data_IF_421174566117
#
_entry.id   IF_421174566117
#
_cell.length_a   1.000
_cell.length_b   1.000
_cell.length_c   1.000
_cell.angle_alpha   90.00
_cell.angle_beta   90.00
_cell.angle_gamma   90.00
#
_symmetry.space_group_name_H-M   'P 1'
#
loop_
_entity.id
_entity.type
_entity.pdbx_description
1 polymer ?
#
# COMPACT_ATOMS: atom_id res chain seq x y z
N UNK A 1 -26.50 8.38 -19.35
CA UNK A 1 -25.02 8.75 -19.73
C UNK A 1 -24.34 7.54 -18.95
N UNK A 2 -23.62 6.61 -20.17
CA UNK A 2 -22.98 6.00 -19.10
C UNK A 2 -21.18 6.39 -19.27
N UNK A 3 -21.20 7.34 -17.99
CA UNK A 3 -19.52 7.90 -17.19
C UNK A 3 -18.78 6.36 -17.47
N UNK A 4 -18.14 6.26 -18.35
CA UNK A 4 -17.43 5.21 -18.74
C UNK A 4 -15.94 5.31 -17.11
N UNK A 5 -16.50 5.16 -16.09
CA UNK A 5 -15.31 5.40 -14.83
C UNK A 5 -14.44 4.56 -15.58
N UNK A 6 -13.37 5.36 -16.05
CA UNK A 6 -11.67 4.72 -15.93
C UNK A 6 -11.57 3.71 -15.15
N UNK A 7 -11.84 2.64 -15.45
CA UNK A 7 -10.92 1.77 -14.11
C UNK A 7 -9.62 1.59 -14.16
N UNK A 8 -9.47 3.13 -13.38
CA UNK A 8 -8.02 3.22 -12.46
C UNK A 8 -7.74 2.33 -11.78
N UNK A 9 -6.75 0.74 -12.18
CA UNK A 9 -6.12 -0.09 -11.34
C UNK A 9 -4.85 1.06 -10.76
N UNK A 10 -4.68 1.42 -9.54
CA UNK A 10 -3.91 2.24 -8.84
C UNK A 10 -2.81 1.08 -8.69
N UNK A 11 -1.64 1.50 -9.32
CA UNK A 11 -0.54 0.65 -9.04
C UNK A 11 0.52 1.19 -8.52
N UNK A 12 0.86 0.47 -7.05
CA UNK A 12 2.09 0.81 -6.49
C UNK A 12 3.35 1.13 -6.90
N UNK A 13 4.11 2.47 -7.20
CA UNK A 13 5.20 2.43 -7.58
C UNK A 13 6.44 2.33 -6.84
N UNK A 14 6.61 3.06 -5.74
CA UNK A 14 7.33 2.98 -4.04
C UNK A 14 6.63 2.90 -3.16
N UNK A 15 7.04 2.49 -1.44
CA UNK A 15 6.42 2.01 -0.62
C UNK A 15 7.81 2.94 0.61
N UNK A 16 7.44 3.83 0.94
CA UNK A 16 8.43 4.32 2.35
C UNK A 16 7.26 4.68 3.48
N UNK A 17 8.40 4.75 4.42
CA UNK A 17 7.82 4.44 5.47
C UNK A 17 8.51 5.61 6.41
N UNK A 18 7.63 6.40 7.54
CA UNK A 18 8.21 7.37 8.56
C UNK A 18 8.18 6.29 10.15
N UNK A 19 8.08 6.67 11.45
CA UNK A 19 7.59 6.49 12.57
C UNK A 19 6.28 6.16 12.48
N UNK A 20 6.13 7.01 11.70
CA UNK A 20 4.23 6.59 12.13
C UNK A 20 3.50 6.44 11.09
N UNK A 21 4.04 6.67 9.64
CA UNK A 21 2.86 6.51 8.66
C UNK A 21 3.93 5.67 7.66
N UNK A 22 2.78 4.80 6.62
CA UNK A 22 3.31 4.44 5.60
C UNK A 22 2.55 5.31 4.47
N UNK A 23 3.62 5.20 3.32
CA UNK A 23 3.54 6.31 2.44
C UNK A 23 3.65 5.46 0.87
N UNK A 24 2.77 5.22 -0.10
CA UNK A 24 2.38 4.57 -1.30
C UNK A 24 2.43 5.81 -2.26
N UNK A 25 3.29 5.73 -3.36
CA UNK A 25 3.62 6.45 -4.45
C UNK A 25 2.74 5.42 -5.16
N UNK A 26 2.02 5.97 -6.35
CA UNK A 26 1.18 5.64 -6.76
C UNK A 26 1.35 5.27 -8.48
N UNK A 27 2.04 5.01 -9.73
CA UNK A 27 2.40 5.28 -11.18
C UNK A 27 1.40 6.11 -11.83
N UNK A 28 0.09 6.48 -11.17
CA UNK A 28 -0.33 7.83 -12.07
C UNK A 28 -0.31 8.98 -11.33
N UNK A 29 1.02 9.18 -9.92
CA UNK A 29 1.32 10.48 -9.84
C UNK A 29 0.52 10.62 -8.71
N UNK A 30 -0.12 9.69 -8.16
CA UNK A 30 -0.75 10.14 -6.74
C UNK A 30 0.17 9.46 -5.76
N UNK A 31 -0.15 10.35 -4.36
CA UNK A 31 0.44 9.86 -3.33
C UNK A 31 -0.54 9.23 -1.87
N UNK A 32 -0.06 7.93 -1.36
CA UNK A 32 -0.85 7.77 -0.36
C UNK A 32 -0.63 7.44 0.88
N UNK A 33 -1.17 8.34 2.26
CA UNK A 33 -0.55 8.50 3.61
C UNK A 33 -1.54 7.70 4.00
N UNK A 34 -0.90 7.03 4.92
CA UNK A 34 -2.27 6.38 5.94
C UNK A 34 -1.21 6.03 7.18
N UNK A 35 -1.82 6.27 8.69
CA UNK A 35 -1.22 5.40 10.11
C UNK A 35 -0.69 4.03 9.92
N UNK A 36 0.04 4.18 10.20
CA UNK A 36 1.09 2.49 10.50
C UNK A 36 0.28 1.80 11.82
N UNK A 37 -0.23 2.68 12.49
CA UNK A 37 -1.04 2.18 13.76
C UNK A 37 -3.03 1.28 13.31
N UNK A 38 -2.79 1.93 11.78
CA UNK A 38 -4.07 0.88 11.14
C UNK A 38 -3.80 -0.07 10.64
N UNK A 39 -2.30 -0.48 10.80
CA UNK A 39 -1.96 -1.81 10.36
C UNK A 39 -1.51 -2.41 11.63
N UNK A 40 -2.17 -3.50 12.53
CA UNK A 40 -1.68 -3.62 13.56
C UNK A 40 -0.25 -4.34 13.45
N UNK A 41 0.10 -5.20 12.15
CA UNK A 41 1.55 -6.01 11.82
C UNK A 41 2.46 -5.31 11.48
N UNK A 42 2.52 -4.27 10.71
CA UNK A 42 3.08 -3.27 9.75
C UNK A 42 3.61 -2.00 11.19
N UNK A 43 2.99 -1.87 12.38
CA UNK A 43 2.85 -1.41 13.26
C UNK A 43 4.11 -1.62 14.16
N UNK A 44 4.22 -3.02 14.09
CA UNK A 44 4.76 -3.87 15.08
C UNK A 44 6.29 -4.70 14.54
N UNK A 45 6.66 -4.28 13.28
CA UNK A 45 7.03 -4.61 12.49
C UNK A 45 8.86 -3.55 12.48
N UNK A 46 9.48 -4.41 12.75
CA UNK A 46 10.98 -3.47 12.70
C UNK A 46 11.08 -3.06 11.05
N UNK A 47 12.21 -1.81 11.46
CA UNK A 47 12.44 -1.40 9.34
C UNK A 47 13.13 -2.44 8.73
N UNK A 48 13.52 -3.19 9.17
CA UNK A 48 14.03 -4.01 7.82
C UNK A 48 12.91 -5.30 7.42
N UNK A 49 12.15 -5.36 8.15
CA UNK A 49 10.87 -6.07 7.78
C UNK A 49 9.90 -5.47 7.37
N UNK A 50 9.74 -3.86 7.11
CA UNK A 50 9.08 -2.61 6.85
C UNK A 50 9.66 -2.71 5.36
N UNK A 51 11.30 -2.50 5.18
CA UNK A 51 11.95 -2.66 4.19
C UNK A 51 12.11 -3.71 2.83
N UNK A 52 11.57 -4.84 3.43
CA UNK A 52 11.78 -6.27 2.53
C UNK A 52 9.83 -6.37 2.34
N UNK A 53 9.80 -5.66 1.05
CA UNK A 53 8.25 -5.84 1.05
C UNK A 53 8.53 -6.34 -1.05
N UNK A 54 7.59 -6.63 -1.18
CA UNK A 54 7.21 -6.94 -2.86
C UNK A 54 6.00 -6.76 -3.45
N UNK A 55 5.77 -6.12 -4.61
CA UNK A 55 4.54 -6.64 -5.33
C UNK A 55 4.05 -7.54 -5.33
N UNK A 56 2.61 -7.30 -5.56
CA UNK A 56 1.28 -8.34 -5.83
C UNK A 56 0.85 -7.99 -6.96
N UNK A 57 0.99 -8.63 -7.76
CA UNK A 57 0.49 -8.83 -8.94
C UNK A 57 1.24 -7.62 -10.08
N UNK A 58 0.69 -6.86 -10.50
CA UNK A 58 1.60 -5.58 -11.63
C UNK A 58 1.36 -4.31 -10.59
N UNK A 59 1.50 -4.62 -9.06
CA UNK A 59 1.38 -3.54 -8.32
C UNK A 59 0.04 -3.08 -7.38
N UNK A 60 -0.80 -4.38 -7.61
CA UNK A 60 -2.27 -3.80 -7.20
C UNK A 60 -2.24 -4.16 -5.71
N UNK A 61 -1.15 -4.86 -5.24
CA UNK A 61 -0.98 -4.87 -4.23
C UNK A 61 0.82 -5.23 -3.63
N UNK A 62 0.80 -4.94 -2.45
CA UNK A 62 2.08 -4.82 -1.27
C UNK A 62 2.19 -6.05 -0.43
N UNK A 63 3.39 -6.74 -0.42
CA UNK A 63 3.27 -8.13 0.57
C UNK A 63 4.41 -7.78 1.01
N UNK A 64 4.58 -8.42 2.58
CA UNK A 64 5.74 -8.22 3.70
C UNK A 64 5.91 -9.76 3.99
N UNK A 65 6.79 -10.68 3.33
CA UNK A 65 6.81 -12.00 3.37
C UNK A 65 7.56 -12.31 5.20
N UNK A 66 8.31 -11.25 5.67
CA UNK A 66 8.71 -11.28 7.00
C UNK A 66 7.93 -11.76 8.16
N UNK A 67 6.52 -10.62 8.09
CA UNK A 67 5.68 -10.44 8.68
C UNK A 67 4.27 -11.22 8.02
N UNK A 68 4.14 -12.11 7.15
CA UNK A 68 3.70 -12.44 6.79
C UNK A 68 2.42 -11.28 6.50
N UNK A 69 2.32 -9.81 5.87
CA UNK A 69 1.28 -9.12 5.75
C UNK A 69 1.18 -8.71 4.50
N UNK A 70 -0.45 -8.32 3.46
CA UNK A 70 -0.34 -8.01 2.41
C UNK A 70 -1.57 -6.16 2.63
N UNK A 71 -1.05 -5.55 2.08
CA UNK A 71 -1.71 -4.18 1.15
C UNK A 71 -2.97 -3.91 -0.18
N UNK A 72 -3.56 -3.88 0.00
CA UNK A 72 -4.29 -3.48 -1.10
C UNK A 72 -4.53 -2.21 -1.57
N UNK A 73 -4.05 -2.03 -2.88
CA UNK A 73 -3.79 -0.11 -3.23
C UNK A 73 -4.94 -0.23 -3.28
N UNK A 74 -6.30 -0.94 -3.83
CA UNK A 74 -7.75 -0.17 -4.25
C UNK A 74 -8.24 -0.38 -2.57
N UNK A 75 -8.22 -1.57 -1.83
CA UNK A 75 -8.30 -1.24 -0.40
C UNK A 75 -7.95 -0.22 0.48
N UNK A 76 -6.66 0.50 0.32
CA UNK A 76 -6.53 1.39 0.94
C UNK A 76 -6.83 2.58 0.47
N UNK A 77 -7.19 3.20 -0.82
CA UNK A 77 -8.28 4.10 -1.40
C UNK A 77 -9.56 3.84 -1.21
N UNK A 78 -10.15 3.15 -0.78
CA UNK A 78 -11.55 2.47 -0.15
C UNK A 78 -11.36 3.13 1.19
N UNK A 79 -10.41 2.69 1.84
CA UNK A 79 -10.50 2.73 3.33
C UNK A 79 -11.18 1.78 3.93
N UNK A 80 -11.51 0.22 3.29
CA UNK A 80 -11.45 -0.71 3.68
C UNK A 80 -10.24 -2.04 3.66
N UNK A 81 -9.68 -1.98 4.79
CA UNK A 81 -8.53 -2.68 4.71
C UNK A 81 -8.92 -3.91 5.92
#
# INVERSE_FOLDING_TARGET
MSTLAVELHPQAHSVTYTDSSIIVDLLDGRTITAPLVWFPKLSQANKEQLENWEFLGDGEGIHWPDIDEDLSIAGLLAGTH
#
